data_IF_916390926133
#
_entry.id   IF_916390926133
#
_cell.length_a   1.000
_cell.length_b   1.000
_cell.length_c   1.000
_cell.angle_alpha   90.00
_cell.angle_beta   90.00
_cell.angle_gamma   90.00
#
_symmetry.space_group_name_H-M   'P 1'
#
loop_
_entity.id
_entity.type
_entity.pdbx_description
1 polymer ?
#
# COMPACT_ATOMS: atom_id res chain seq x y z
N UNK A 1 -3.85 -14.07 6.01
CA UNK A 1 -3.28 -13.55 5.07
C UNK A 1 -3.14 -12.22 5.14
N UNK A 2 -2.63 -11.47 4.59
CA UNK A 2 -2.76 -9.53 4.53
C UNK A 2 -3.21 -9.36 3.28
N UNK A 3 -4.18 -8.30 3.74
CA UNK A 3 -5.52 -7.54 3.33
C UNK A 3 -4.56 -6.48 3.15
N UNK A 4 -4.28 -6.08 2.02
CA UNK A 4 -3.46 -4.65 0.82
C UNK A 4 -4.59 -3.60 0.29
N UNK A 5 -3.92 -2.98 0.09
CA UNK A 5 -4.59 -1.60 -0.39
C UNK A 5 -3.43 -1.15 -1.54
N UNK A 6 -3.61 -0.97 -2.72
CA UNK A 6 -2.63 -0.20 -3.55
C UNK A 6 -3.02 0.50 -4.74
N UNK A 7 -2.45 1.99 -4.51
CA UNK A 7 -2.87 3.33 -5.74
C UNK A 7 -1.30 3.58 -6.06
N UNK A 8 -1.93 4.54 -6.66
CA UNK A 8 -0.60 5.21 -7.66
C UNK A 8 -0.40 6.49 -7.08
N UNK A 9 0.36 7.54 -6.62
CA UNK A 9 0.85 8.47 -6.14
C UNK A 9 0.54 9.49 -7.15
N UNK A 10 1.00 10.72 -7.22
CA UNK A 10 1.43 12.08 -7.98
C UNK A 10 2.38 12.04 -8.95
N UNK A 11 3.29 10.86 -8.98
CA UNK A 11 4.42 10.75 -9.60
C UNK A 11 4.38 9.40 -9.98
N UNK A 12 3.25 8.72 -10.14
CA UNK A 12 3.03 7.48 -10.49
C UNK A 12 3.33 6.58 -10.13
N UNK A 13 4.12 6.32 -8.87
CA UNK A 13 4.95 5.74 -8.28
C UNK A 13 3.65 4.42 -7.55
N UNK A 14 3.66 3.63 -7.39
CA UNK A 14 2.80 2.70 -6.80
C UNK A 14 3.01 2.40 -5.37
N UNK A 15 2.19 2.85 -4.40
CA UNK A 15 2.18 2.77 -2.88
C UNK A 15 1.41 1.52 -2.53
N UNK A 16 1.96 0.83 -1.69
CA UNK A 16 1.20 -0.09 -0.79
C UNK A 16 0.99 -0.78 0.76
N UNK A 17 0.01 -0.63 1.28
CA UNK A 17 0.05 -0.81 2.55
C UNK A 17 -1.00 -1.64 3.30
N UNK A 18 -1.81 -1.67 4.16
CA UNK A 18 -2.87 -2.27 4.87
C UNK A 18 -3.82 -2.03 4.28
N UNK A 19 -5.16 -2.54 3.93
CA UNK A 19 -6.15 -2.11 3.42
C UNK A 19 -7.11 -1.69 4.93
N UNK A 20 -7.13 -1.87 5.64
CA UNK A 20 -7.67 -1.34 6.92
C UNK A 20 -7.02 -0.06 7.34
N UNK A 21 -8.04 0.81 7.35
CA UNK A 21 -7.14 2.56 7.57
C UNK A 21 -7.50 2.56 9.25
N UNK A 22 -6.18 3.35 9.19
CA UNK A 22 -5.42 3.27 10.64
C UNK A 22 -5.70 3.92 11.76
N UNK A 23 -7.05 4.47 11.24
CA UNK A 23 -8.19 5.69 12.13
C UNK A 23 -9.34 4.91 12.86
N UNK A 24 -10.16 3.75 12.45
CA UNK A 24 -11.33 3.33 13.07
C UNK A 24 -11.36 2.37 11.79
N UNK A 25 -10.65 1.33 10.81
CA UNK A 25 -10.94 0.43 10.75
C UNK A 25 -11.62 0.28 9.31
N UNK A 26 -11.99 1.06 8.22
CA UNK A 26 -12.37 1.01 7.47
C UNK A 26 -11.53 0.37 6.34
N UNK A 27 -12.66 -0.31 5.03
CA UNK A 27 -11.62 -0.88 4.00
C UNK A 27 -11.71 0.22 3.14
N UNK A 28 -9.92 0.34 2.98
CA UNK A 28 -9.71 1.30 2.19
C UNK A 28 -9.72 0.66 0.86
N UNK A 29 -10.03 -0.34 0.41
CA UNK A 29 -10.08 -0.70 -0.78
C UNK A 29 -11.08 -0.03 -1.43
N UNK A 30 -12.57 0.27 -0.71
CA UNK A 30 -13.35 1.19 -1.15
C UNK A 30 -13.31 2.82 -1.35
N UNK A 31 -12.04 2.86 -0.99
CA UNK A 31 -11.84 4.71 -1.11
C UNK A 31 -11.40 4.91 -2.34
N UNK A 32 -11.35 6.27 -2.59
CA UNK A 32 -11.00 6.89 -3.96
C UNK A 32 -9.47 7.24 -3.82
N UNK A 33 -9.13 7.74 -4.95
CA UNK A 33 -7.77 8.43 -5.47
C UNK A 33 -7.97 9.55 -5.63
N UNK A 34 -7.51 11.05 -5.22
CA UNK A 34 -7.76 12.02 -5.21
C UNK A 34 -6.32 12.68 -4.95
N UNK A 35 -5.74 13.08 -5.75
CA UNK A 35 -4.45 13.69 -6.28
C UNK A 35 -2.87 13.27 -6.11
N UNK A 36 -3.37 11.83 -6.07
CA UNK A 36 -2.02 10.95 -5.52
C UNK A 36 -2.37 10.43 -4.09
N UNK A 37 -3.25 10.25 -4.12
CA UNK A 37 -3.60 10.32 -2.20
C UNK A 37 -4.76 9.39 -1.81
N UNK A 38 -4.84 8.61 -1.09
CA UNK A 38 -5.99 7.19 -1.26
C UNK A 38 -6.96 8.04 -0.26
N UNK A 39 -8.41 7.89 -0.33
CA UNK A 39 -8.79 8.91 0.53
C UNK A 39 -10.10 7.67 1.14
N UNK A 40 -9.85 7.57 2.76
CA UNK A 40 -10.70 6.86 3.27
C UNK A 40 -12.13 6.80 2.82
N UNK A 41 -12.87 5.59 2.52
CA UNK A 41 -14.83 6.51 2.52
C UNK A 41 -15.21 6.54 4.04
N UNK A 42 -14.74 6.05 5.24
CA UNK A 42 -14.89 7.08 6.27
C UNK A 42 -13.37 6.91 7.27
N UNK A 43 -13.47 7.83 7.93
CA UNK A 43 -14.08 9.40 7.70
C UNK A 43 -13.70 10.15 6.85
N UNK A 44 -12.84 9.87 5.59
CA UNK A 44 -12.88 10.93 4.79
C UNK A 44 -10.59 11.30 4.87
N UNK A 45 -10.07 10.35 5.89
CA UNK A 45 -8.74 10.18 6.17
C UNK A 45 -8.18 10.08 4.68
N UNK A 46 -7.05 10.90 4.92
CA UNK A 46 -6.35 11.13 3.46
C UNK A 46 -4.65 9.89 3.52
N UNK A 47 -4.45 9.49 2.98
CA UNK A 47 -3.17 8.49 3.09
C UNK A 47 -2.17 8.93 1.72
N UNK A 48 -1.10 9.89 2.41
CA UNK A 48 -0.36 9.70 1.37
C UNK A 48 1.04 8.79 0.32
N UNK A 49 0.21 7.47 1.47
CA UNK A 49 1.82 6.17 0.61
C UNK A 49 2.56 6.31 1.67
N UNK A 50 2.97 7.85 2.70
CA UNK A 50 4.09 7.53 3.31
C UNK A 50 4.26 6.72 4.74
N UNK A 51 5.00 5.67 4.78
CA UNK A 51 4.66 4.81 6.07
C UNK A 51 5.39 5.26 7.31
N UNK A 52 3.81 5.08 8.02
CA UNK A 52 3.49 5.47 9.56
C UNK A 52 3.68 4.32 10.77
N UNK A 53 3.56 4.67 11.69
CA UNK A 53 3.69 3.23 12.69
C UNK A 53 2.41 3.04 12.80
N UNK A 54 0.90 3.31 12.49
CA UNK A 54 0.03 3.17 12.49
C UNK A 54 -1.02 2.67 11.21
N UNK A 55 0.21 3.21 10.24
CA UNK A 55 -0.10 2.30 8.83
C UNK A 55 1.14 2.31 8.30
N UNK A 56 1.64 1.05 8.39
CA UNK A 56 3.42 0.38 7.69
C UNK A 56 2.72 0.67 6.14
N UNK A 57 3.65 0.91 5.11
CA UNK A 57 3.87 0.62 3.99
C UNK A 57 4.44 -0.45 4.09
N UNK A 58 4.29 -1.09 2.67
CA UNK A 58 5.23 -1.79 2.62
C UNK A 58 5.97 -1.99 1.08
N UNK A 59 7.44 -2.65 1.15
CA UNK A 59 7.63 -2.29 -0.37
C UNK A 59 7.49 -2.46 -1.30
N UNK A 60 7.40 -1.57 -2.73
CA UNK A 60 6.67 -1.60 -3.58
C UNK A 60 6.87 -1.79 -5.03
N UNK A 61 7.64 -2.45 -6.27
CA UNK A 61 8.30 -2.81 -7.35
C UNK A 61 6.85 -2.99 -8.45
N UNK A 62 7.04 -2.00 -9.22
CA UNK A 62 6.63 -2.08 -10.41
C UNK A 62 7.49 -1.93 -11.91
N UNK A 63 7.59 -3.56 -12.37
CA UNK A 63 8.22 -3.53 -13.75
C UNK A 63 7.98 -3.24 -15.06
N UNK A 64 6.32 -2.68 -14.95
CA UNK A 64 5.73 -2.08 -16.54
C UNK A 64 4.32 -2.82 -16.57
N UNK A 65 4.64 -4.38 -15.83
CA UNK A 65 4.16 -5.17 -16.11
C UNK A 65 3.05 -5.77 -14.82
N UNK A 66 4.11 -6.12 -13.99
CA UNK A 66 3.27 -6.56 -12.37
C UNK A 66 3.52 -5.29 -11.55
N UNK A 67 2.89 -5.55 -10.64
CA UNK A 67 3.13 -4.52 -9.57
C UNK A 67 3.32 -5.50 -8.25
N UNK A 68 4.76 -5.89 -7.29
CA UNK A 68 4.88 -6.42 -6.74
C UNK A 68 4.82 -6.18 -5.26
N UNK A 69 4.71 -6.76 -4.46
CA UNK A 69 4.54 -6.29 -2.77
C UNK A 69 5.34 -6.86 -2.22
N UNK A 70 6.46 -6.39 -1.26
CA UNK A 70 7.40 -7.24 -0.40
C UNK A 70 6.76 -7.86 1.06
N UNK A 71 6.45 -8.83 1.24
CA UNK A 71 6.03 -9.07 2.46
C UNK A 71 6.91 -9.86 3.17
N UNK A 72 7.73 -8.77 4.05
CA UNK A 72 8.97 -9.74 4.47
C UNK A 72 8.66 -10.82 6.26
N UNK A 73 7.26 -10.54 6.27
CA UNK A 73 6.68 -11.55 7.26
C UNK A 73 6.37 -12.67 6.79
N UNK A 74 5.93 -12.91 5.66
CA UNK A 74 5.81 -14.06 4.95
C UNK A 74 6.57 -14.58 4.49
N UNK A 75 6.32 -16.20 4.41
CA UNK A 75 7.30 -16.93 3.59
C UNK A 75 8.76 -17.50 4.56
N UNK A 76 9.14 -16.53 5.41
CA UNK A 76 10.67 -16.61 6.44
C UNK A 76 11.86 -16.94 5.77
N UNK A 77 12.23 -16.54 4.28
CA UNK A 77 13.12 -16.35 3.15
C UNK A 77 13.81 -14.94 3.64
N UNK A 78 15.31 -14.83 3.17
CA UNK A 78 15.66 -13.51 3.52
C UNK A 78 15.24 -12.24 2.12
N UNK A 79 14.63 -11.71 2.12
CA UNK A 79 13.91 -10.79 1.32
C UNK A 79 15.10 -10.10 0.60
N UNK A 80 14.90 -10.07 -0.92
CA UNK A 80 15.55 -9.61 -1.68
C UNK A 80 15.11 -7.89 -2.09
N UNK A 81 16.55 -7.77 -2.77
CA UNK A 81 15.99 -6.14 -2.63
C UNK A 81 14.75 -5.71 -3.79
N UNK A 82 14.63 -6.34 -4.81
CA UNK A 82 13.80 -6.69 -5.98
C UNK A 82 13.19 -8.14 -6.14
N UNK A 83 12.28 -7.83 -7.15
CA UNK A 83 12.00 -9.62 -7.39
C UNK A 83 12.61 -10.02 -8.30
N UNK A 84 13.03 -11.63 -8.43
CA UNK A 84 13.93 -11.85 -9.48
C UNK A 84 13.07 -12.58 -10.96
N UNK A 85 12.62 -11.86 -11.68
CA UNK A 85 12.27 -12.06 -13.19
C UNK A 85 12.34 -13.06 -13.71
#
# INVERSE_FOLDING_TARGET
GAELVCWRGTDGRVLIGSARCPHLGADLCTGSVDRGQLVCPWPGLRLTGRSRPDWPAVPAFDDGVLVWARLDRAGGEEPTPEPIL
#
